data_IF_530468692280
#
_entry.id   IF_530468692280
#
_cell.length_a   1.000
_cell.length_b   1.000
_cell.length_c   1.000
_cell.angle_alpha   90.00
_cell.angle_beta   90.00
_cell.angle_gamma   90.00
#
_symmetry.space_group_name_H-M   'P 1'
#
loop_
_entity.id
_entity.type
_entity.pdbx_description
1 polymer ?
#
# COMPACT_ATOMS: atom_id res chain seq x y z
N UNK A 1 -0.21 21.32 -3.90
CA UNK A 1 -0.87 19.86 -2.89
C UNK A 1 0.23 18.76 -3.05
N UNK A 2 0.76 18.64 -1.56
CA UNK A 2 1.39 17.24 -1.72
C UNK A 2 0.66 16.57 -2.28
N UNK A 3 -0.56 15.83 -1.83
CA UNK A 3 -1.60 15.20 -1.68
C UNK A 3 -1.80 14.64 -3.56
N UNK A 4 -1.90 15.64 -4.10
CA UNK A 4 -1.51 15.31 -5.64
C UNK A 4 -0.11 14.97 -6.48
N UNK A 5 0.57 15.46 -5.74
CA UNK A 5 1.87 14.96 -6.20
C UNK A 5 2.02 13.31 -5.81
N UNK A 6 1.26 13.05 -5.00
CA UNK A 6 1.59 11.63 -4.23
C UNK A 6 0.24 10.52 -4.69
N UNK A 7 -0.55 11.14 -5.72
CA UNK A 7 -1.44 10.24 -6.49
C UNK A 7 -0.73 10.34 -7.80
N UNK A 8 -0.12 10.96 -8.19
CA UNK A 8 0.80 11.20 -9.85
C UNK A 8 1.42 9.96 -9.91
N UNK A 9 2.78 9.74 -8.72
CA UNK A 9 3.69 9.02 -8.13
C UNK A 9 2.92 7.93 -8.37
N UNK A 10 1.82 7.64 -7.65
CA UNK A 10 1.08 6.44 -7.55
C UNK A 10 1.17 5.84 -8.68
N UNK A 11 0.43 6.53 -9.88
CA UNK A 11 -0.01 6.23 -10.80
C UNK A 11 1.52 5.82 -11.64
N UNK A 12 1.97 6.71 -11.56
CA UNK A 12 3.58 6.77 -12.27
C UNK A 12 4.11 5.17 -11.85
N UNK A 13 4.20 5.23 -10.84
CA UNK A 13 4.50 3.59 -9.74
C UNK A 13 4.02 2.00 -10.86
N UNK A 14 2.30 2.44 -10.76
CA UNK A 14 1.57 1.43 -11.29
C UNK A 14 1.87 1.25 -13.44
N UNK A 15 2.42 2.28 -13.78
CA UNK A 15 2.92 2.23 -15.28
C UNK A 15 4.12 1.37 -15.49
N UNK A 16 5.37 1.89 -14.70
CA UNK A 16 6.38 0.82 -14.14
C UNK A 16 6.14 -0.22 -13.97
N UNK A 17 4.84 -0.68 -13.59
CA UNK A 17 4.81 -2.05 -12.84
C UNK A 17 5.40 -2.43 -11.51
N UNK A 18 5.57 -1.12 -10.61
CA UNK A 18 6.01 -1.12 -9.66
C UNK A 18 4.82 -1.68 -8.54
N UNK A 19 4.56 -2.85 -7.49
CA UNK A 19 3.82 -2.59 -6.97
C UNK A 19 3.97 -2.21 -5.59
N UNK A 20 2.78 -1.52 -4.90
CA UNK A 20 2.89 -0.78 -4.35
C UNK A 20 1.80 -1.78 -2.61
N UNK A 21 2.75 -1.80 -1.74
CA UNK A 21 1.82 -2.49 -0.29
C UNK A 21 1.79 -1.49 0.55
N UNK A 22 0.65 -1.06 1.32
CA UNK A 22 0.50 0.14 2.03
C UNK A 22 -0.47 -0.56 3.53
N UNK A 23 0.67 -0.42 4.51
CA UNK A 23 0.10 -0.50 6.09
C UNK A 23 -0.07 0.73 6.66
N UNK A 24 -1.61 0.73 7.03
CA UNK A 24 -2.13 1.94 7.88
C UNK A 24 -2.28 1.35 9.30
N UNK A 25 -1.94 1.99 9.70
CA UNK A 25 -1.53 1.82 11.49
C UNK A 25 -2.19 2.75 12.21
N UNK A 26 -3.07 3.64 11.77
CA UNK A 26 -3.71 4.72 12.34
C UNK A 26 -5.24 4.78 12.15
N UNK A 27 -5.89 5.51 13.06
CA UNK A 27 -7.32 5.57 12.81
C UNK A 27 -7.64 6.71 12.54
N UNK A 28 -6.67 7.53 11.86
CA UNK A 28 -7.54 8.45 10.92
C UNK A 28 -8.56 9.01 10.24
N UNK A 29 -9.56 9.26 9.66
CA UNK A 29 -10.22 8.91 8.31
C UNK A 29 -9.64 9.97 7.48
N UNK A 30 -9.38 10.91 8.07
CA UNK A 30 -8.76 11.64 6.69
C UNK A 30 -7.24 10.77 5.94
N UNK A 31 -6.43 10.01 6.22
CA UNK A 31 -5.28 9.82 5.99
C UNK A 31 -5.72 8.60 5.40
N UNK A 32 -7.23 8.02 6.15
CA UNK A 32 -7.69 6.53 5.48
C UNK A 32 -8.40 6.69 4.12
N UNK A 33 -8.64 7.83 3.67
CA UNK A 33 -9.23 8.23 2.42
C UNK A 33 -8.26 8.45 1.60
N UNK A 34 -7.01 9.02 2.38
CA UNK A 34 -5.68 9.36 1.50
C UNK A 34 -4.97 8.03 0.56
N UNK A 35 -5.32 7.04 1.62
CA UNK A 35 -4.94 5.68 1.18
C UNK A 35 -5.94 4.62 0.95
N UNK A 36 -6.74 5.04 0.46
CA UNK A 36 -8.03 4.71 -0.69
C UNK A 36 -7.68 5.21 -2.22
N UNK A 37 -7.59 6.46 -2.10
CA UNK A 37 -7.51 6.85 -3.27
C UNK A 37 -5.87 6.92 -3.67
N UNK A 38 -4.97 6.63 -2.79
CA UNK A 38 -3.85 6.45 -3.56
C UNK A 38 -3.56 4.48 -3.79
N UNK A 39 -4.37 4.17 -3.14
CA UNK A 39 -4.29 2.60 -3.21
C UNK A 39 -5.14 2.03 -4.64
N UNK A 40 -6.10 2.93 -4.84
CA UNK A 40 -6.91 3.02 -6.11
C UNK A 40 -5.80 3.12 -7.67
N UNK A 41 -5.42 4.32 -7.29
CA UNK A 41 -4.08 5.22 -8.38
C UNK A 41 -2.75 3.81 -8.72
N UNK A 42 -2.79 3.65 -8.01
CA UNK A 42 -1.73 2.16 -7.81
C UNK A 42 -2.34 1.00 -7.96
N UNK A 43 -3.48 0.47 -7.94
CA UNK A 43 -3.60 -0.84 -8.13
C UNK A 43 -3.48 -1.53 -7.39
N UNK A 44 -2.47 -1.48 -5.88
CA UNK A 44 -1.80 -1.88 -4.70
C UNK A 44 -2.63 -2.55 -4.26
N UNK A 45 -2.48 -2.70 -3.07
CA UNK A 45 -3.27 -3.69 -1.78
C UNK A 45 -2.61 -2.74 -0.32
N UNK A 46 -4.11 -2.06 0.21
CA UNK A 46 -4.09 -1.38 1.53
C UNK A 46 -4.32 -2.12 2.81
N UNK A 47 -3.69 -2.11 3.71
CA UNK A 47 -4.07 -2.99 5.20
C UNK A 47 -4.32 -1.94 5.91
N UNK A 48 -5.31 -2.16 6.79
CA UNK A 48 -6.38 -1.36 8.04
C UNK A 48 -5.58 -2.06 9.26
N UNK A 49 -4.79 -2.04 10.31
CA UNK A 49 -4.69 -2.72 11.18
C UNK A 49 -3.68 -1.98 12.33
N UNK A 50 -4.40 -2.51 13.75
CA UNK A 50 -3.57 -2.05 14.63
C UNK A 50 -2.40 -2.72 14.87
N UNK A 51 -1.44 -2.34 15.54
CA UNK A 51 0.09 -1.89 15.83
C UNK A 51 0.14 -3.54 16.04
N UNK A 52 -0.72 -4.58 16.94
CA UNK A 52 -0.25 -5.65 17.75
C UNK A 52 -0.77 -7.21 16.31
N UNK A 53 -0.53 -6.66 14.97
CA UNK A 53 -1.23 -7.56 13.79
C UNK A 53 0.05 -7.47 12.70
N UNK A 54 0.81 -5.94 12.75
CA UNK A 54 1.03 -5.85 11.92
C UNK A 54 2.96 -6.51 11.48
N UNK A 55 3.15 -7.10 12.12
CA UNK A 55 4.37 -7.92 11.65
C UNK A 55 3.90 -8.98 11.17
N UNK A 56 3.07 -9.76 11.58
CA UNK A 56 2.81 -11.26 10.98
C UNK A 56 2.50 -11.09 9.40
N UNK A 57 1.53 -9.71 9.28
CA UNK A 57 0.94 -9.70 8.37
C UNK A 57 2.39 -8.49 6.61
N UNK A 58 3.25 -8.77 7.43
CA UNK A 58 4.04 -7.79 6.47
C UNK A 58 4.86 -8.73 6.71
N UNK A 59 5.57 -9.99 7.31
CA UNK A 59 5.99 -11.17 7.11
C UNK A 59 5.35 -12.01 5.81
N UNK A 60 4.14 -12.42 6.36
CA UNK A 60 2.93 -12.97 5.27
C UNK A 60 3.04 -12.54 3.66
N UNK A 61 2.80 -11.18 3.68
CA UNK A 61 2.87 -10.44 2.18
C UNK A 61 4.56 -10.76 1.87
N UNK A 62 5.00 -10.18 2.83
CA UNK A 62 6.72 -10.52 2.01
C UNK A 62 6.95 -11.63 1.65
N UNK A 63 6.66 -13.36 2.28
CA UNK A 63 7.02 -14.56 1.53
C UNK A 63 6.40 -14.20 0.65
N UNK A 64 4.65 -14.52 0.47
CA UNK A 64 3.68 -14.55 -0.61
C UNK A 64 4.77 -13.96 -2.37
N UNK A 65 4.71 -11.89 -1.73
CA UNK A 65 5.60 -11.61 -2.79
C UNK A 65 6.95 -12.36 -3.16
N UNK A 66 7.63 -13.07 -2.33
CA UNK A 66 8.82 -13.26 -2.81
C UNK A 66 8.80 -14.67 -3.49
N UNK A 67 7.93 -15.74 -2.76
CA UNK A 67 7.46 -16.95 -4.09
C UNK A 67 6.84 -16.22 -5.45
N UNK A 68 6.13 -15.80 -5.43
CA UNK A 68 5.88 -15.19 -6.70
C UNK A 68 7.27 -14.51 -7.74
N UNK A 69 8.08 -13.98 -7.07
CA UNK A 69 8.91 -13.63 -8.08
C UNK A 69 9.97 -14.59 -7.89
N UNK A 70 10.12 -15.63 -7.23
CA UNK A 70 10.81 -17.13 -7.78
C UNK A 70 10.08 -18.13 -8.78
N UNK A 71 9.13 -18.09 -8.86
CA UNK A 71 8.51 -18.97 -9.80
C UNK A 71 8.27 -17.93 -11.71
#
# INVERSE_FOLDING_TARGET
LIVSKCYMTARQARKLHIPITTFMIADDPYLQQFVDHFTEANQGKAFYTGVKGLGEMIFTDYENNRKKKLR
#
